data_IF_039726541790
#
_entry.id   IF_039726541790
#
_cell.length_a   1.000
_cell.length_b   1.000
_cell.length_c   1.000
_cell.angle_alpha   90.00
_cell.angle_beta   90.00
_cell.angle_gamma   90.00
#
_symmetry.space_group_name_H-M   'P 1'
#
loop_
_entity.id
_entity.type
_entity.pdbx_description
1 polymer ?
#
# COMPACT_ATOMS: atom_id res chain seq x y z
N UNK A 1 -4.92 -15.50 32.76
CA UNK A 1 -6.37 -16.55 33.03
C UNK A 1 -7.80 -16.05 33.00
N UNK A 2 -8.26 -15.10 33.47
CA UNK A 2 -9.22 -14.66 33.13
C UNK A 2 -9.95 -14.17 31.80
N UNK A 3 -9.14 -13.51 31.17
CA UNK A 3 -9.44 -13.24 29.81
C UNK A 3 -9.67 -14.54 28.73
N UNK A 4 -8.46 -15.81 28.90
CA UNK A 4 -8.86 -17.12 28.38
C UNK A 4 -10.23 -18.03 28.73
N UNK A 5 -11.07 -17.82 30.06
CA UNK A 5 -12.00 -18.39 30.36
C UNK A 5 -13.24 -17.31 29.33
N UNK A 6 -13.26 -16.49 29.65
CA UNK A 6 -14.30 -15.46 28.40
C UNK A 6 -14.05 -15.75 27.03
N UNK A 7 -12.74 -16.20 26.79
CA UNK A 7 -12.76 -15.94 25.26
C UNK A 7 -13.17 -18.00 24.86
N UNK A 8 -12.79 -18.56 26.05
CA UNK A 8 -13.63 -19.88 25.57
C UNK A 8 -15.27 -19.93 25.80
N UNK A 9 -16.20 -18.99 26.68
CA UNK A 9 -17.19 -19.05 26.37
C UNK A 9 -17.79 -17.85 25.61
N UNK A 10 -17.12 -17.05 25.50
CA UNK A 10 -17.28 -16.88 23.99
C UNK A 10 -17.36 -17.36 22.73
N UNK A 11 -16.47 -18.86 22.27
CA UNK A 11 -16.69 -19.76 21.78
C UNK A 11 -17.94 -20.21 21.64
N UNK A 12 -17.95 -20.98 22.93
CA UNK A 12 -19.10 -21.93 23.27
C UNK A 12 -20.03 -21.09 22.69
N UNK A 13 -20.60 -19.95 23.47
CA UNK A 13 -22.11 -19.50 22.89
C UNK A 13 -22.42 -19.50 21.50
N UNK A 14 -20.75 -18.75 20.86
CA UNK A 14 -20.51 -18.84 19.19
C UNK A 14 -21.05 -20.09 18.20
N UNK A 15 -20.50 -21.35 19.16
CA UNK A 15 -20.19 -22.67 18.34
C UNK A 15 -21.91 -22.86 18.31
N UNK A 16 -22.66 -22.77 19.92
CA UNK A 16 -24.31 -22.99 19.36
C UNK A 16 -24.73 -22.52 18.75
N UNK A 17 -24.39 -21.36 17.99
CA UNK A 17 -25.31 -20.46 17.09
C UNK A 17 -25.17 -21.19 16.03
N UNK A 18 -23.72 -21.05 15.81
CA UNK A 18 -23.14 -22.03 14.01
C UNK A 18 -23.67 -23.47 14.30
N UNK A 19 -23.77 -24.26 15.07
CA UNK A 19 -24.50 -25.83 14.83
C UNK A 19 -25.98 -25.53 14.94
N UNK A 20 -27.28 -24.64 15.99
CA UNK A 20 -27.97 -24.50 15.23
C UNK A 20 -28.04 -23.97 13.42
N UNK A 21 -27.47 -22.86 13.32
CA UNK A 21 -27.80 -22.66 11.79
C UNK A 21 -27.66 -23.80 10.76
N UNK A 22 -26.34 -24.71 11.07
CA UNK A 22 -26.16 -25.51 10.28
C UNK A 22 -25.66 -27.07 10.88
N UNK A 23 -26.62 -27.40 11.45
CA UNK A 23 -26.53 -29.06 11.71
C UNK A 23 -25.73 -30.07 11.32
N UNK A 24 -24.42 -30.54 12.02
CA UNK A 24 -23.98 -31.68 11.75
C UNK A 24 -22.39 -30.93 10.72
N UNK A 25 -22.76 -29.97 10.00
CA UNK A 25 -21.47 -29.36 9.90
C UNK A 25 -20.41 -28.98 10.23
N UNK A 26 -19.42 -30.33 10.95
CA UNK A 26 -18.47 -30.32 11.76
C UNK A 26 -17.12 -29.55 11.41
N UNK A 27 -17.22 -29.46 10.19
CA UNK A 27 -16.12 -28.70 9.13
C UNK A 27 -15.93 -27.31 9.00
N UNK A 28 -17.38 -26.57 9.28
CA UNK A 28 -17.75 -25.85 9.22
C UNK A 28 -17.27 -25.15 10.71
N UNK A 29 -17.92 -25.49 11.63
CA UNK A 29 -17.83 -25.22 13.29
C UNK A 29 -16.22 -25.34 13.82
N UNK A 30 -15.42 -26.03 13.02
CA UNK A 30 -14.18 -25.99 13.24
C UNK A 30 -13.38 -25.32 12.46
N UNK A 31 -14.00 -24.14 11.15
CA UNK A 31 -13.51 -23.28 10.73
C UNK A 31 -13.51 -21.80 11.42
N UNK A 32 -14.98 -21.90 12.10
CA UNK A 32 -15.22 -20.68 12.60
C UNK A 32 -15.07 -20.95 14.06
N UNK A 33 -14.45 -21.58 14.43
CA UNK A 33 -13.93 -21.80 16.09
C UNK A 33 -13.31 -20.26 16.14
N UNK A 34 -12.78 -19.91 17.44
CA UNK A 34 -12.05 -19.04 18.03
C UNK A 34 -10.81 -19.60 18.90
N UNK A 35 -10.86 -21.19 18.44
CA UNK A 35 -9.42 -21.82 19.21
C UNK A 35 -9.39 -22.72 18.16
N UNK A 36 -8.32 -22.99 17.50
CA UNK A 36 -8.08 -23.49 16.40
C UNK A 36 -7.20 -24.81 17.36
N UNK A 37 -7.52 -26.13 17.26
CA UNK A 37 -7.26 -26.81 17.58
C UNK A 37 -5.97 -28.14 17.08
N UNK A 38 -5.58 -27.35 15.72
CA UNK A 38 -4.60 -28.02 14.67
C UNK A 38 -3.08 -27.91 15.92
N UNK A 39 -2.08 -28.71 16.54
CA UNK A 39 -0.90 -28.78 16.70
C UNK A 39 -0.67 -27.71 18.23
N UNK A 40 -0.32 -26.66 18.74
CA UNK A 40 -0.20 -25.76 19.54
C UNK A 40 -1.22 -25.25 19.80
N UNK A 41 -2.90 -25.26 20.68
CA UNK A 41 -3.69 -24.70 21.09
C UNK A 41 -3.97 -22.92 20.75
N UNK A 42 -4.45 -23.01 19.82
CA UNK A 42 -4.40 -20.99 20.02
C UNK A 42 -5.61 -20.00 19.51
N UNK A 43 -5.60 -18.91 19.78
CA UNK A 43 -6.58 -18.36 19.88
C UNK A 43 -6.72 -17.72 18.52
N UNK A 44 -7.51 -17.49 17.62
CA UNK A 44 -7.79 -17.46 16.54
C UNK A 44 -8.36 -15.53 16.67
N UNK A 45 -7.75 -14.55 16.65
CA UNK A 45 -7.99 -13.12 16.61
C UNK A 45 -8.58 -12.78 16.41
N UNK A 46 -8.57 -13.01 14.70
CA UNK A 46 -9.01 -12.75 13.62
C UNK A 46 -10.98 -12.82 13.84
N UNK A 47 -11.63 -14.22 13.92
CA UNK A 47 -12.61 -14.76 14.25
C UNK A 47 -13.37 -14.16 15.28
N UNK A 48 -12.48 -14.15 16.54
CA UNK A 48 -12.98 -13.51 17.97
C UNK A 48 -13.33 -11.95 17.54
N UNK A 49 -11.92 -11.08 17.18
CA UNK A 49 -12.86 -10.16 16.16
C UNK A 49 -13.79 -9.85 15.23
N UNK A 50 -14.19 -10.52 14.18
CA UNK A 50 -15.47 -10.90 13.52
C UNK A 50 -17.02 -11.34 14.31
N UNK A 51 -16.77 -11.98 15.41
CA UNK A 51 -17.96 -12.62 16.57
C UNK A 51 -17.98 -11.54 17.16
N UNK A 52 -17.31 -10.82 18.02
CA UNK A 52 -17.33 -9.78 18.55
C UNK A 52 -17.48 -8.24 18.39
N UNK A 53 -17.41 -8.03 17.07
CA UNK A 53 -17.86 -6.99 16.33
C UNK A 53 -19.23 -6.92 15.41
N UNK A 54 -20.03 -5.32 15.33
CA UNK A 54 -20.77 -5.64 14.87
C UNK A 54 -20.76 -5.10 13.01
N UNK A 55 -19.61 -4.93 12.91
CA UNK A 55 -19.24 -4.54 11.82
C UNK A 55 -18.12 -5.02 11.38
N UNK A 56 -17.43 -5.29 9.99
CA UNK A 56 -15.97 -5.90 9.58
C UNK A 56 -16.08 -5.01 8.27
N UNK A 57 -14.73 -4.52 7.90
CA UNK A 57 -14.72 -4.01 7.08
C UNK A 57 -13.18 -4.18 6.22
N UNK A 58 -12.86 -4.83 4.74
CA UNK A 58 -12.10 -4.60 3.78
C UNK A 58 -11.57 -2.75 3.47
N UNK A 59 -10.18 -2.46 3.28
CA UNK A 59 -9.65 -1.40 2.95
C UNK A 59 -9.70 -1.11 1.48
N UNK A 60 -9.72 -1.88 0.67
CA UNK A 60 -10.04 -1.65 -0.85
C UNK A 60 -11.13 -2.57 -1.74
N UNK A 61 -12.27 -2.24 -2.61
CA UNK A 61 -13.18 -2.87 -2.74
C UNK A 61 -12.71 -4.39 -3.38
N UNK A 62 -11.78 -4.45 -4.23
CA UNK A 62 -10.81 -5.99 -4.07
C UNK A 62 -10.87 -6.67 -2.67
N UNK A 63 -9.99 -6.21 -2.12
CA UNK A 63 -9.67 -6.74 -0.49
C UNK A 63 -10.76 -7.01 0.50
N UNK A 64 -12.22 -6.33 0.11
CA UNK A 64 -13.01 -6.49 0.68
C UNK A 64 -14.19 -7.96 -0.23
N UNK A 65 -13.84 -8.22 -1.40
CA UNK A 65 -14.41 -9.20 -2.16
C UNK A 65 -13.67 -10.40 -1.26
N UNK A 66 -12.56 -10.46 -1.62
CA UNK A 66 -11.04 -11.78 -1.37
C UNK A 66 -11.84 -12.22 0.17
N UNK A 67 -12.24 -11.03 1.40
CA UNK A 67 -12.11 -10.82 2.49
C UNK A 67 -13.92 -12.29 2.54
N UNK A 68 -14.54 -11.29 1.88
CA UNK A 68 -15.98 -12.15 1.99
C UNK A 68 -16.19 -13.76 0.82
N UNK A 69 -15.38 -13.55 0.30
CA UNK A 69 -14.98 -15.09 -0.81
C UNK A 69 -14.17 -16.03 0.26
N UNK A 70 -12.74 -15.65 0.69
CA UNK A 70 -12.28 -16.66 0.92
C UNK A 70 -12.17 -16.90 2.47
N UNK A 71 -11.57 -15.71 2.85
CA UNK A 71 -11.17 -15.39 4.58
C UNK A 71 -12.09 -15.36 5.63
N UNK A 72 -13.41 -15.00 5.38
CA UNK A 72 -14.27 -15.01 6.04
C UNK A 72 -15.42 -15.81 5.55
N UNK A 73 -15.09 -16.42 4.40
CA UNK A 73 -16.45 -16.74 3.67
C UNK A 73 -17.64 -17.03 4.84
N UNK A 74 -17.42 -18.29 5.54
CA UNK A 74 -18.37 -18.81 6.71
C UNK A 74 -19.17 -17.68 7.25
N UNK A 75 -18.35 -16.60 7.95
CA UNK A 75 -18.47 -15.31 8.69
C UNK A 75 -19.89 -14.99 7.73
N UNK A 76 -19.13 -14.58 6.48
CA UNK A 76 -20.35 -13.28 5.49
C UNK A 76 -21.38 -14.27 5.39
N UNK A 77 -21.55 -15.50 5.02
CA UNK A 77 -22.96 -16.63 5.00
C UNK A 77 -23.91 -16.47 6.21
N UNK A 78 -22.86 -16.39 7.39
CA UNK A 78 -23.72 -16.05 8.84
C UNK A 78 -24.30 -15.06 8.84
N UNK A 79 -23.40 -13.59 8.84
CA UNK A 79 -23.65 -12.24 9.04
C UNK A 79 -23.19 -11.44 7.68
N UNK A 80 -23.94 -11.60 6.85
CA UNK A 80 -23.53 -10.79 5.78
C UNK A 80 -23.78 -9.30 5.36
N UNK A 81 -24.65 -9.11 6.29
CA UNK A 81 -24.86 -7.22 6.58
C UNK A 81 -23.80 -6.75 7.37
N UNK A 82 -22.71 -7.55 8.18
CA UNK A 82 -21.75 -6.99 8.65
C UNK A 82 -20.73 -6.82 7.90
N UNK A 83 -20.83 -7.35 6.97
CA UNK A 83 -19.02 -7.32 6.30
C UNK A 83 -19.50 -5.90 4.89
N UNK A 84 -18.69 -5.13 5.01
CA UNK A 84 -18.61 -3.23 4.51
C UNK A 84 -17.13 -3.37 3.83
N UNK A 85 -17.07 -2.12 2.75
CA UNK A 85 -15.91 -1.87 2.47
C UNK A 85 -15.76 -0.09 3.01
N UNK A 86 -14.38 -0.13 3.18
CA UNK A 86 -14.11 1.40 3.59
C UNK A 86 -13.04 1.54 3.08
N UNK A 87 -12.56 2.20 1.79
CA UNK A 87 -11.42 2.37 0.49
C UNK A 87 -10.53 3.49 1.22
N UNK A 88 -9.41 3.07 1.73
CA UNK A 88 -8.18 3.80 1.98
C UNK A 88 -8.46 5.38 1.09
N UNK A 89 -7.92 6.45 2.26
CA UNK A 89 -7.71 7.59 1.75
C UNK A 89 -6.06 8.23 2.45
N UNK A 90 -6.25 9.48 1.68
CA UNK A 90 -5.05 10.05 1.97
C UNK A 90 -5.87 11.44 2.17
N UNK A 91 -4.53 12.06 3.36
CA UNK A 91 -5.48 13.63 3.96
C UNK A 91 -4.51 14.39 2.51
N UNK A 92 -5.45 15.13 2.19
CA UNK A 92 -4.71 16.44 0.61
C UNK A 92 -3.59 17.26 1.97
N UNK A 93 -4.09 17.42 3.01
CA UNK A 93 -3.08 18.52 3.81
C UNK A 93 -1.62 18.13 4.06
N UNK A 94 -1.42 16.93 4.04
CA UNK A 94 -0.41 16.62 4.18
C UNK A 94 0.23 16.09 3.13
N UNK A 95 -0.29 15.77 2.31
CA UNK A 95 -0.14 15.10 0.98
C UNK A 95 0.46 15.68 -0.34
N UNK A 96 -0.77 16.73 -0.16
CA UNK A 96 -0.39 17.67 -1.40
C UNK A 96 0.00 19.55 -0.54
N UNK A 97 -0.78 20.04 0.25
CA UNK A 97 -0.76 21.07 0.36
C UNK A 97 0.40 21.52 1.02
N UNK A 98 1.35 20.71 2.19
CA UNK A 98 2.06 21.16 2.90
C UNK A 98 3.34 20.28 2.16
N UNK A 99 3.20 19.34 1.24
CA UNK A 99 4.62 18.42 0.79
C UNK A 99 4.59 19.05 -0.77
N UNK A 100 3.92 19.85 -1.41
CA UNK A 100 3.62 20.44 -2.54
C UNK A 100 3.37 22.19 -2.80
N UNK A 101 3.88 22.92 -1.93
CA UNK A 101 2.90 23.69 -2.06
C UNK A 101 2.83 24.95 -3.60
N UNK A 102 3.87 24.57 -4.23
CA UNK A 102 3.74 24.82 -5.32
C UNK A 102 2.74 24.30 -6.54
N UNK A 103 2.41 23.26 -6.33
CA UNK A 103 1.49 22.67 -6.90
C UNK A 103 -0.08 22.81 -6.54
N UNK A 104 0.28 23.04 -5.31
CA UNK A 104 -1.33 23.35 -4.48
C UNK A 104 -1.39 24.89 -5.03
N UNK A 105 -0.99 25.88 -4.78
CA UNK A 105 -0.66 27.52 -4.97
C UNK A 105 -1.16 27.39 -6.66
N UNK A 106 -0.73 26.51 -7.69
CA UNK A 106 -1.10 26.47 -9.20
C UNK A 106 -2.70 25.80 -9.19
N UNK A 107 -2.78 24.91 -8.05
CA UNK A 107 -4.71 24.52 -8.28
C UNK A 107 -5.36 25.75 -7.64
N UNK A 108 -4.88 26.04 -6.75
CA UNK A 108 -5.67 27.07 -6.15
C UNK A 108 -6.13 28.49 -7.13
N UNK A 109 -4.99 28.93 -8.06
CA UNK A 109 -5.32 29.99 -9.06
C UNK A 109 -6.38 29.52 -9.78
N UNK A 110 -6.67 28.23 -10.16
CA UNK A 110 -7.52 28.08 -10.99
C UNK A 110 -8.83 27.76 -10.47
N UNK A 111 -9.20 27.31 -9.44
CA UNK A 111 -10.47 26.39 -8.64
C UNK A 111 -10.79 26.88 -7.44
N UNK A 112 -10.23 28.21 -6.57
CA UNK A 112 -10.05 28.37 -5.66
C UNK A 112 -9.44 27.31 -4.52
N UNK A 113 -9.40 27.98 -3.13
CA UNK A 113 -8.86 27.22 -1.54
C UNK A 113 -9.58 26.29 -1.39
N UNK A 114 -10.72 26.00 -1.59
CA UNK A 114 -11.90 25.06 -0.61
C UNK A 114 -11.72 23.43 -1.23
N UNK A 115 -10.90 23.39 -2.35
CA UNK A 115 -10.68 21.95 -2.84
C UNK A 115 -9.76 20.99 -1.73
N UNK A 116 -8.95 21.93 -0.85
CA UNK A 116 -8.03 21.65 0.58
C UNK A 116 -8.85 20.23 1.74
N UNK A 117 -10.25 21.05 1.34
CA UNK A 117 -11.33 20.13 2.37
C UNK A 117 -12.08 19.16 1.61
N UNK A 118 -12.46 19.90 0.14
CA UNK A 118 -13.34 19.38 -1.02
C UNK A 118 -12.56 18.76 -2.19
N UNK A 119 -11.69 17.49 -1.71
CA UNK A 119 -10.79 16.73 -2.62
C UNK A 119 -11.66 16.87 -4.19
N UNK A 120 -12.92 16.22 -3.93
CA UNK A 120 -13.41 16.21 -5.34
C UNK A 120 -13.67 17.75 -6.37
N UNK A 121 -12.93 18.39 -5.85
CA UNK A 121 -13.10 19.83 -6.78
C UNK A 121 -11.94 19.72 -7.87
N UNK A 122 -10.81 18.83 -7.38
CA UNK A 122 -9.97 18.38 -8.76
C UNK A 122 -10.25 18.48 -9.62
N UNK A 123 -11.41 17.65 -9.40
CA UNK A 123 -12.21 16.93 -11.59
C UNK A 123 -12.44 18.43 -11.88
N UNK A 124 -12.06 20.01 -11.87
CA UNK A 124 -12.67 20.76 -12.46
C UNK A 124 -11.19 21.08 -13.30
N UNK A 125 -10.35 20.85 -12.66
CA UNK A 125 -8.88 20.97 -13.44
C UNK A 125 -8.81 20.13 -14.67
N UNK A 126 -9.90 19.29 -15.03
CA UNK A 126 -10.10 18.73 -16.48
C UNK A 126 -9.89 19.59 -17.36
N UNK A 127 -10.59 21.14 -17.43
CA UNK A 127 -10.61 21.85 -18.17
C UNK A 127 -9.63 22.45 -19.12
N UNK A 128 -8.60 22.32 -18.08
CA UNK A 128 -7.13 23.06 -18.30
C UNK A 128 -6.43 21.88 -18.98
N UNK A 129 -6.53 20.70 -18.66
CA UNK A 129 -5.71 19.43 -19.49
C UNK A 129 -4.96 19.46 -20.18
N UNK A 130 -5.62 20.33 -21.62
CA UNK A 130 -5.89 20.65 -22.62
C UNK A 130 -4.52 22.12 -22.86
N UNK A 131 -4.70 22.72 -22.22
CA UNK A 131 -4.15 23.87 -22.22
C UNK A 131 -2.38 23.76 -21.92
N UNK A 132 -1.89 24.16 -23.16
CA UNK A 132 -0.39 24.15 -23.06
C UNK A 132 0.26 25.12 -21.89
N UNK A 133 -0.26 26.11 -21.57
CA UNK A 133 0.43 27.27 -20.48
C UNK A 133 0.35 26.54 -19.25
N UNK A 134 -1.10 25.83 -18.92
CA UNK A 134 -1.17 24.87 -17.35
C UNK A 134 -0.11 23.56 -17.90
N UNK A 135 -0.38 22.68 -18.82
CA UNK A 135 0.61 22.00 -18.84
C UNK A 135 2.49 22.37 -18.69
N UNK A 136 2.82 23.60 -18.84
CA UNK A 136 4.00 24.29 -18.76
C UNK A 136 3.86 24.25 -17.50
N UNK A 137 3.22 24.74 -16.83
CA UNK A 137 3.41 25.74 -15.11
C UNK A 137 3.43 24.17 -14.54
N UNK A 138 2.67 22.91 -14.62
CA UNK A 138 2.53 21.59 -13.93
C UNK A 138 3.98 21.05 -14.02
N UNK A 139 4.53 21.28 -15.24
CA UNK A 139 5.85 20.35 -15.78
C UNK A 139 6.83 20.93 -14.91
N UNK A 140 6.82 22.67 -14.73
CA UNK A 140 7.64 23.83 -13.90
C UNK A 140 7.70 23.02 -12.24
N UNK A 141 6.35 23.20 -11.84
CA UNK A 141 6.74 22.63 -10.90
C UNK A 141 6.98 21.34 -10.31
N UNK A 142 7.00 20.06 -11.39
CA UNK A 142 7.33 19.00 -11.11
C UNK A 142 9.15 19.30 -11.04
N UNK A 143 9.72 20.16 -11.86
CA UNK A 143 10.92 20.07 -12.34
C UNK A 143 11.42 20.34 -11.30
N UNK A 144 10.87 21.47 -10.43
CA UNK A 144 11.80 22.34 -9.01
C UNK A 144 11.40 21.10 -8.10
N UNK A 145 10.63 20.49 -8.16
CA UNK A 145 10.59 19.43 -7.19
C UNK A 145 11.40 18.33 -7.36
N UNK A 146 11.99 18.07 -8.70
CA UNK A 146 12.87 17.13 -8.58
C UNK A 146 14.38 17.47 -8.27
N UNK A 147 14.82 19.06 -8.78
CA UNK A 147 15.66 19.76 -8.16
C UNK A 147 15.92 19.78 -6.88
N UNK A 148 14.81 20.23 -5.69
CA UNK A 148 14.73 19.66 -4.26
C UNK A 148 14.92 18.62 -3.99
N UNK A 149 14.71 17.41 -4.61
CA UNK A 149 15.22 16.16 -4.03
C UNK A 149 16.31 15.79 -4.52
N UNK A 150 17.25 16.14 -5.60
CA UNK A 150 18.60 16.16 -5.87
C UNK A 150 19.21 16.71 -5.23
N UNK A 151 19.08 17.73 -4.79
CA UNK A 151 20.00 18.64 -3.55
C UNK A 151 19.75 17.91 -2.16
N UNK A 152 18.73 17.09 -1.82
CA UNK A 152 18.43 16.61 -0.30
C UNK A 152 19.44 15.22 -0.89
N UNK A 153 19.56 14.56 -1.53
CA UNK A 153 20.30 13.06 -1.70
C UNK A 153 21.87 14.03 -1.80
N UNK A 154 22.04 14.79 -2.64
CA UNK A 154 23.29 14.77 -2.87
C UNK A 154 24.00 15.26 -1.12
N UNK A 155 23.03 16.16 -0.37
CA UNK A 155 23.67 16.64 0.64
C UNK A 155 23.47 15.17 2.03
N UNK A 156 22.58 14.66 1.58
CA UNK A 156 22.42 13.71 2.91
C UNK A 156 23.44 12.19 2.72
N UNK A 157 23.75 12.28 1.27
CA UNK A 157 24.40 10.59 0.84
C UNK A 157 25.33 11.01 -0.13
N UNK A 158 26.16 12.42 -0.26
CA UNK A 158 26.97 12.72 -1.24
C UNK A 158 27.09 12.20 -2.54
N UNK A 159 25.98 11.52 -3.21
CA UNK A 159 25.08 10.85 -4.37
C UNK A 159 24.71 12.17 -5.43
N UNK A 160 25.40 13.12 -6.62
CA UNK A 160 24.72 13.31 -7.36
C UNK A 160 24.08 12.82 -8.62
N UNK A 161 22.49 13.10 -8.82
CA UNK A 161 21.87 12.93 -9.86
C UNK A 161 21.16 13.96 -10.61
N UNK A 162 20.98 13.07 -11.75
CA UNK A 162 20.50 14.08 -12.91
C UNK A 162 19.28 14.56 -12.47
N UNK A 163 18.62 15.78 -12.40
CA UNK A 163 17.29 15.86 -12.68
C UNK A 163 16.36 15.95 -13.55
N UNK A 164 17.07 16.20 -14.78
CA UNK A 164 16.83 16.27 -16.15
C UNK A 164 16.10 14.56 -16.47
N UNK A 165 16.76 13.22 -15.77
CA UNK A 165 16.03 11.69 -15.93
C UNK A 165 14.84 11.69 -15.46
N UNK A 166 14.29 10.31 -15.61
CA UNK A 166 13.41 10.38 -15.16
C UNK A 166 13.08 9.51 -13.83
N UNK A 167 12.47 10.51 -12.64
CA UNK A 167 13.01 9.52 -11.93
C UNK A 167 11.93 8.07 -11.39
N UNK A 168 12.48 7.16 -11.04
CA UNK A 168 11.80 5.82 -11.21
C UNK A 168 11.66 5.71 -9.18
N UNK A 169 10.68 5.77 -8.70
CA UNK A 169 10.82 5.74 -7.12
C UNK A 169 9.89 5.03 -6.65
N UNK A 170 10.16 3.81 -6.62
CA UNK A 170 9.50 2.31 -5.42
C UNK A 170 9.95 2.67 -3.76
N UNK A 171 9.24 3.54 -3.20
CA UNK A 171 9.33 3.85 -1.49
C UNK A 171 7.78 2.96 -0.72
N UNK A 172 7.87 2.21 0.59
CA UNK A 172 7.27 1.21 1.05
C UNK A 172 8.36 0.51 1.54
N UNK A 173 7.90 -0.15 2.42
CA UNK A 173 8.26 -1.65 3.14
C UNK A 173 8.46 -1.99 2.77
N UNK A 174 10.20 -3.40 2.92
CA UNK A 174 10.37 -4.04 2.36
C UNK A 174 10.01 -5.47 2.41
N UNK A 175 9.37 -5.92 1.19
CA UNK A 175 8.94 -7.19 1.56
C UNK A 175 8.97 -8.01 -0.16
N UNK A 176 8.78 -9.20 0.31
CA UNK A 176 9.04 -10.01 -0.89
C UNK A 176 7.71 -9.95 -1.94
N UNK A 177 6.27 -9.83 -1.29
CA UNK A 177 4.89 -9.29 -1.68
C UNK A 177 5.12 -7.95 -2.95
N UNK A 178 5.86 -7.07 -2.42
CA UNK A 178 5.95 -5.99 -2.86
C UNK A 178 6.94 -5.75 -4.09
N UNK A 179 7.75 -6.83 -3.97
CA UNK A 179 8.35 -7.31 -5.76
C UNK A 179 9.49 -6.15 -5.64
N UNK A 180 9.69 -5.81 -4.37
CA UNK A 180 11.63 -4.43 -4.83
C UNK A 180 12.99 -5.80 -5.76
N UNK A 181 12.61 -6.93 -5.53
CA UNK A 181 13.51 -7.61 -6.41
C UNK A 181 13.02 -7.22 -7.64
N UNK A 182 11.79 -7.46 -8.38
CA UNK A 182 11.24 -7.56 -9.53
C UNK A 182 11.86 -6.68 -10.23
N UNK A 183 11.86 -5.39 -9.17
CA UNK A 183 12.34 -3.78 -9.76
C UNK A 183 13.67 -3.96 -10.00
N UNK A 184 14.57 -4.66 -9.19
CA UNK A 184 15.97 -4.55 -9.15
C UNK A 184 16.38 -5.83 -10.48
N UNK A 185 15.53 -6.53 -10.59
CA UNK A 185 16.20 -7.35 -11.88
C UNK A 185 15.78 -6.62 -13.17
N UNK A 186 14.78 -5.47 -13.19
CA UNK A 186 14.69 -4.82 -14.40
C UNK A 186 15.58 -3.85 -14.74
N UNK A 187 16.20 -3.31 -13.57
CA UNK A 187 17.33 -2.40 -13.39
C UNK A 187 18.57 -2.86 -13.76
N UNK A 188 18.80 -4.40 -13.73
CA UNK A 188 19.99 -5.52 -14.39
C UNK A 188 19.60 -5.24 -15.45
N UNK A 189 18.52 -5.91 -16.04
CA UNK A 189 18.00 -5.76 -17.61
C UNK A 189 18.13 -4.22 -18.26
N UNK A 190 18.03 -3.47 -18.33
CA UNK A 190 18.58 -2.15 -18.65
C UNK A 190 20.06 -1.96 -18.24
N UNK A 191 20.50 -1.88 -17.42
CA UNK A 191 22.17 -1.85 -17.64
C UNK A 191 22.92 -2.79 -18.74
N UNK A 192 22.45 -4.48 -18.46
CA UNK A 192 22.81 -4.84 -19.58
C UNK A 192 22.65 -4.36 -20.87
N UNK A 193 21.20 -4.42 -20.89
CA UNK A 193 20.67 -3.29 -22.86
C UNK A 193 21.79 -2.47 -22.75
N UNK A 194 21.96 -1.53 -21.74
CA UNK A 194 22.95 -0.42 -22.42
C UNK A 194 24.17 -0.54 -22.84
N UNK A 195 24.62 -1.74 -21.83
CA UNK A 195 26.35 -2.27 -22.20
C UNK A 195 26.43 -2.76 -23.36
N UNK A 196 25.36 -3.57 -23.83
CA UNK A 196 25.17 -4.23 -24.79
C UNK A 196 25.44 -3.30 -26.52
N UNK A 197 24.51 -2.48 -26.50
CA UNK A 197 24.37 -1.29 -27.17
C UNK A 197 24.15 0.10 -26.98
N UNK A 198 25.36 0.87 -26.24
CA UNK A 198 25.19 1.83 -25.98
C UNK A 198 24.79 3.13 -27.02
N UNK A 199 24.61 2.55 -27.74
CA UNK A 199 24.21 3.76 -29.10
C UNK A 199 22.45 3.82 -29.21
N UNK A 200 21.72 2.61 -28.67
CA UNK A 200 20.63 2.66 -28.34
C UNK A 200 19.62 3.69 -27.71
N UNK A 201 18.31 3.80 -28.07
CA UNK A 201 17.79 5.24 -27.81
C UNK A 201 17.54 4.78 -26.52
N UNK A 202 18.20 4.94 -25.21
CA UNK A 202 17.62 4.96 -23.75
C UNK A 202 17.45 6.14 -23.18
N UNK A 203 15.95 6.46 -22.51
CA UNK A 203 15.49 7.50 -21.68
C UNK A 203 16.54 7.29 -20.21
N UNK A 204 16.85 8.88 -19.83
CA UNK A 204 17.59 8.38 -18.94
C UNK A 204 16.71 8.46 -17.64
N UNK A 205 17.26 7.22 -16.38
CA UNK A 205 16.59 7.40 -15.35
C UNK A 205 17.30 6.99 -14.05
N UNK A 206 16.84 7.45 -12.61
CA UNK A 206 17.55 7.59 -11.88
C UNK A 206 16.19 6.53 -11.10
N UNK A 207 16.85 5.52 -10.50
CA UNK A 207 16.01 4.46 -10.16
C UNK A 207 16.17 4.54 -8.54
N UNK A 208 14.96 4.96 -7.65
CA UNK A 208 15.49 4.97 -6.29
C UNK A 208 14.23 3.83 -5.33
N UNK A 209 15.06 3.11 -4.76
CA UNK A 209 14.14 1.77 -3.94
C UNK A 209 14.73 2.23 -2.29
N UNK A 210 13.62 2.95 -1.81
CA UNK A 210 13.02 2.97 -0.85
C UNK A 210 12.44 2.28 0.50
N UNK A 211 12.77 1.82 1.67
CA UNK A 211 11.86 0.75 2.92
C UNK A 211 12.66 0.66 3.98
N UNK A 212 12.22 0.28 4.73
CA UNK A 212 12.70 -0.62 6.02
C UNK A 212 12.24 -2.01 5.76
N UNK A 213 13.10 -2.83 6.03
CA UNK A 213 12.80 -4.77 6.98
C UNK A 213 12.48 -4.76 7.93
N UNK A 214 12.09 -5.87 8.44
CA UNK A 214 11.52 -6.10 9.90
C UNK A 214 13.03 -6.79 10.26
N UNK A 215 13.64 -6.65 11.64
CA UNK A 215 14.78 -7.19 12.21
C UNK A 215 14.52 -8.20 11.64
N UNK A 216 13.95 -9.48 12.02
CA UNK A 216 14.17 -10.61 11.99
C UNK A 216 13.66 -11.42 10.32
N UNK A 217 13.31 -10.36 9.46
CA UNK A 217 13.33 -10.79 8.13
C UNK A 217 14.38 -11.08 7.16
N UNK A 218 15.50 -12.19 6.92
CA UNK A 218 16.41 -12.34 6.70
C UNK A 218 16.26 -12.12 4.93
N UNK A 219 15.36 -12.14 3.91
CA UNK A 219 15.24 -12.16 2.77
C UNK A 219 14.94 -10.56 2.62
N UNK A 220 14.18 -10.08 3.00
CA UNK A 220 14.07 -8.50 3.02
C UNK A 220 14.84 -7.95 3.44
N UNK A 221 15.67 -8.39 3.90
CA UNK A 221 17.51 -7.41 4.18
C UNK A 221 18.45 -7.58 2.93
N UNK A 222 18.70 -8.95 2.92
CA UNK A 222 19.25 -9.22 1.35
C UNK A 222 18.19 -8.93 0.31
N UNK A 223 17.56 -8.31 0.02
CA UNK A 223 16.99 -7.11 -0.88
C UNK A 223 17.42 -5.78 -0.69
N UNK A 224 17.73 -5.69 -0.04
CA UNK A 224 18.38 -4.47 0.72
C UNK A 224 19.75 -4.31 0.11
N UNK A 225 20.09 -5.39 0.59
CA UNK A 225 21.82 -5.63 -0.01
C UNK A 225 22.23 -5.76 -1.24
N UNK A 226 21.30 -6.60 -1.91
CA UNK A 226 21.16 -6.87 -3.44
C UNK A 226 21.40 -5.00 -4.07
N UNK A 227 20.21 -4.62 -3.93
CA UNK A 227 19.95 -3.31 -4.83
C UNK A 227 21.12 -1.78 -4.16
N UNK A 228 21.63 -2.18 -2.85
CA UNK A 228 23.01 -1.79 -2.71
C UNK A 228 24.54 -2.03 -3.54
N UNK A 229 24.27 -2.90 -3.42
CA UNK A 229 25.52 -3.73 -4.36
C UNK A 229 25.33 -3.47 -6.25
N UNK A 230 23.90 -3.48 -6.41
CA UNK A 230 23.52 -3.38 -7.88
C UNK A 230 23.76 -1.68 -8.21
N UNK A 231 23.40 -0.53 -7.19
CA UNK A 231 23.84 0.52 -6.93
C UNK A 231 25.53 1.23 -7.44
N UNK A 232 25.93 0.05 -6.96
CA UNK A 232 27.64 0.59 -7.02
C UNK A 232 28.45 -0.30 -8.59
N UNK A 233 27.88 -0.86 -9.00
CA UNK A 233 27.66 -1.56 -10.78
C UNK A 233 28.49 -0.50 -11.58
#
# INVERSE_FOLDING_TARGET
PRHMELIYHINFLHLKEVEKRWPGDFDRMRRMSLIEEEGEKRVNMANLCVVGSHAVNGVAAIHSDILKATVFHDFYEMWPDKFQNKTNGITPRRWLLLCNPALSDLISDKIGDEWTTHLDQLQQLKRWAKDPAFQRAVMKVKQENKLRLASLIERDTGVQINPASMFDVQVKRIHEYKRQLLNILHVIVLYNRIKRDPSAPFTPRTVMIGGKAAPGYFIAKQIIALACAVGNT
#
